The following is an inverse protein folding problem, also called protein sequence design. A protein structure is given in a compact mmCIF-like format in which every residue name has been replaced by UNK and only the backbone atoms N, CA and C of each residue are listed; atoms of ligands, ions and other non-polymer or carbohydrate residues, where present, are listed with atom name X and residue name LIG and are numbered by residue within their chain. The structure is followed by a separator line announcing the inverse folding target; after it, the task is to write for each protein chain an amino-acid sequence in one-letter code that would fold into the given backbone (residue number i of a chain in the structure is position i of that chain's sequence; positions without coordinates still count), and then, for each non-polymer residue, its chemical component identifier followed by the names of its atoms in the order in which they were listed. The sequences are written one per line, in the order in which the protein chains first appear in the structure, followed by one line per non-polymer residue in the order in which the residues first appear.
data_IF_410659831909
#
_entry.id   IF_410659831909
#
_cell.length_a   1.000
_cell.length_b   1.000
_cell.length_c   1.000
_cell.angle_alpha   90.00
_cell.angle_beta   90.00
_cell.angle_gamma   90.00
#
_symmetry.space_group_name_H-M   'P 1'
#
loop_
_entity.id
_entity.type
_entity.pdbx_description
1 polymer ?
#
# COMPACT_ATOMS: atom_id res chain seq x y z
N UNK A 1 -29.80 -36.51 -52.03
CA UNK A 1 -31.45 -36.75 -52.04
C UNK A 1 -31.65 -37.47 -50.85
N UNK A 2 -31.70 -36.62 -49.55
CA UNK A 2 -31.97 -36.80 -48.29
C UNK A 2 -32.87 -35.94 -47.41
N UNK A 3 -33.68 -36.13 -46.36
CA UNK A 3 -34.53 -34.93 -46.05
C UNK A 3 -34.26 -34.04 -44.79
N UNK A 4 -35.48 -33.33 -44.79
CA UNK A 4 -35.35 -32.04 -43.88
C UNK A 4 -35.65 -33.03 -42.24
N UNK A 5 -34.95 -31.91 -42.16
CA UNK A 5 -35.21 -31.45 -40.64
C UNK A 5 -36.57 -30.54 -40.17
N UNK A 6 -37.19 -30.40 -38.82
CA UNK A 6 -38.79 -29.80 -38.94
C UNK A 6 -38.30 -28.31 -38.45
N UNK A 7 -39.57 -27.31 -38.56
CA UNK A 7 -40.08 -25.90 -37.68
C UNK A 7 -39.87 -26.12 -36.43
N UNK A 8 -39.69 -25.11 -36.31
CA UNK A 8 -40.59 -24.28 -35.09
C UNK A 8 -39.88 -24.06 -33.95
N UNK A 9 -40.45 -22.81 -33.25
CA UNK A 9 -40.80 -21.37 -33.25
C UNK A 9 -40.68 -20.65 -32.34
N UNK A 10 -41.02 -19.53 -31.92
CA UNK A 10 -41.05 -18.04 -31.38
C UNK A 10 -39.77 -17.74 -30.58
N UNK A 11 -39.16 -16.65 -30.93
CA UNK A 11 -40.20 -15.13 -29.97
C UNK A 11 -40.00 -14.68 -28.76
N UNK A 12 -38.92 -13.41 -28.55
CA UNK A 12 -38.95 -13.00 -27.94
C UNK A 12 -38.42 -11.37 -28.12
N UNK A 13 -39.14 -10.48 -28.22
CA UNK A 13 -38.80 -9.03 -28.78
C UNK A 13 -38.02 -7.74 -27.83
N UNK A 14 -37.20 -7.00 -28.44
CA UNK A 14 -36.13 -6.08 -28.12
C UNK A 14 -36.72 -5.20 -26.72
N UNK A 15 -35.84 -4.80 -26.15
CA UNK A 15 -35.60 -3.59 -25.44
C UNK A 15 -34.97 -2.52 -25.98
N UNK A 16 -35.98 -1.27 -25.47
CA UNK A 16 -35.30 0.12 -26.15
C UNK A 16 -34.47 0.49 -24.97
N UNK A 17 -33.14 1.49 -25.45
CA UNK A 17 -32.95 2.62 -24.78
C UNK A 17 -34.24 3.16 -23.51
N UNK A 18 -33.47 4.02 -22.80
CA UNK A 18 -33.61 5.41 -22.74
C UNK A 18 -32.30 5.69 -21.46
N UNK A 19 -32.11 7.13 -22.18
CA UNK A 19 -30.93 8.23 -20.81
C UNK A 19 -32.40 8.88 -20.37
N UNK A 20 -31.37 9.31 -19.13
CA UNK A 20 -31.74 10.83 -18.81
C UNK A 20 -30.47 11.47 -18.50
N UNK A 21 -30.39 12.81 -18.34
CA UNK A 21 -29.34 13.75 -17.96
C UNK A 21 -30.07 15.05 -17.15
N UNK A 22 -29.49 15.80 -17.15
CA UNK A 22 -29.58 16.94 -15.88
C UNK A 22 -30.56 17.14 -14.23
N UNK A 23 -30.19 17.76 -13.56
CA UNK A 23 -29.31 19.10 -13.42
C UNK A 23 -29.98 20.28 -12.21
N UNK A 24 -29.28 20.55 -11.37
CA UNK A 24 -29.24 21.55 -10.30
C UNK A 24 -28.69 22.01 -9.34
N UNK A 25 -28.53 23.25 -9.61
CA UNK A 25 -28.11 23.91 -8.53
C UNK A 25 -29.27 25.11 -8.13
N UNK A 26 -29.06 25.63 -6.67
CA UNK A 26 -29.03 27.40 -6.25
C UNK A 26 -28.15 28.15 -5.66
N UNK A 27 -28.17 29.19 -5.96
CA UNK A 27 -27.15 30.32 -5.25
C UNK A 27 -28.31 30.89 -4.12
N UNK A 28 -27.63 31.29 -2.59
CA UNK A 28 -28.06 32.75 -2.10
C UNK A 28 -27.17 33.24 -1.47
N UNK A 29 -26.61 34.57 -1.46
CA UNK A 29 -26.21 34.95 -0.54
C UNK A 29 -26.63 35.62 0.76
N UNK A 30 -25.78 36.77 1.64
CA UNK A 30 -26.89 37.46 2.23
C UNK A 30 -25.56 38.22 3.50
N UNK A 31 -25.42 39.38 3.97
CA UNK A 31 -24.64 40.62 4.06
C UNK A 31 -24.89 40.90 5.73
N UNK A 32 -23.74 40.62 6.15
CA UNK A 32 -23.77 42.29 7.51
C UNK A 32 -24.48 42.33 8.06
N UNK A 33 -24.48 42.36 9.40
CA UNK A 33 -24.81 43.59 10.50
C UNK A 33 -23.80 43.74 11.74
N UNK A 34 -23.12 45.19 11.55
CA UNK A 34 -21.98 45.91 12.55
C UNK A 34 -23.34 46.62 13.14
N UNK A 35 -23.10 46.36 15.10
CA UNK A 35 -23.31 47.01 15.91
C UNK A 35 -22.04 46.32 17.43
N UNK A 36 -21.68 47.26 18.35
CA UNK A 36 -21.11 48.78 18.20
C UNK A 36 -21.10 48.87 19.49
N UNK A 37 -20.08 49.51 19.57
CA UNK A 37 -18.97 49.55 21.38
C UNK A 37 -19.89 49.79 22.46
N UNK A 38 -19.35 49.28 23.67
CA UNK A 38 -19.46 49.93 24.68
C UNK A 38 -18.04 49.35 26.03
N UNK A 39 -16.93 50.26 25.91
CA UNK A 39 -16.31 49.83 27.42
C UNK A 39 -16.19 50.61 28.16
N UNK A 40 -16.27 50.88 29.90
CA UNK A 40 -15.86 51.32 30.53
C UNK A 40 -15.94 50.74 31.96
N UNK A 41 -15.59 51.41 32.89
CA UNK A 41 -14.14 50.02 33.75
C UNK A 41 -14.57 50.24 35.57
N UNK A 42 -13.26 49.52 36.31
CA UNK A 42 -12.70 49.87 37.23
C UNK A 42 -13.66 49.36 38.63
N UNK A 43 -13.38 48.27 39.65
CA UNK A 43 -12.29 48.59 40.45
C UNK A 43 -11.57 48.08 41.51
N UNK A 44 -10.66 47.97 41.90
CA UNK A 44 -9.57 47.35 42.63
C UNK A 44 -10.45 47.27 44.06
N UNK A 45 -10.41 46.42 45.07
CA UNK A 45 -10.01 46.39 46.42
C UNK A 45 -8.99 45.11 47.20
N UNK A 46 -8.16 45.66 47.90
CA UNK A 46 -7.60 44.99 48.47
C UNK A 46 -7.76 43.55 49.55
N UNK A 47 -6.94 43.05 50.17
CA UNK A 47 -6.70 42.35 51.00
C UNK A 47 -7.37 41.77 52.34
N UNK A 48 -7.47 40.26 52.11
CA UNK A 48 -6.96 39.86 53.79
C UNK A 48 -6.32 38.73 53.74
N UNK A 49 -6.01 38.67 54.85
CA UNK A 49 -5.04 37.33 55.49
C UNK A 49 -5.68 36.96 56.48
N UNK A 50 -6.32 35.11 56.27
CA UNK A 50 -6.31 34.64 57.68
C UNK A 50 -5.96 33.27 57.09
N UNK A 51 -5.04 32.13 58.02
CA UNK A 51 -5.47 30.92 59.00
C UNK A 51 -5.42 29.66 58.04
N UNK A 52 -4.56 28.99 58.08
CA UNK A 52 -4.11 27.65 58.58
C UNK A 52 -5.58 26.59 58.09
N UNK A 53 -5.53 25.75 57.30
CA UNK A 53 -6.43 24.45 57.15
C UNK A 53 -5.70 23.21 56.62
N UNK A 54 -4.60 22.53 58.10
CA UNK A 54 -4.06 21.31 57.29
C UNK A 54 -4.70 19.94 56.38
N UNK A 55 -4.24 20.97 54.68
CA UNK A 55 -5.17 19.82 53.93
C UNK A 55 -4.32 18.30 53.69
N UNK A 56 -5.15 17.18 53.73
CA UNK A 56 -4.06 15.94 53.84
C UNK A 56 -4.20 15.88 51.89
N UNK A 57 -2.56 15.92 51.77
CA UNK A 57 -2.50 15.56 50.47
C UNK A 57 -3.07 14.27 49.70
N UNK A 58 -3.92 15.01 48.59
CA UNK A 58 -4.63 13.99 47.62
C UNK A 58 -3.16 13.27 46.83
N UNK A 59 -3.06 12.25 46.50
CA UNK A 59 -2.10 11.67 45.20
C UNK A 59 -2.37 12.74 44.38
N UNK A 60 -1.63 13.63 43.71
CA UNK A 60 -1.76 13.59 42.39
C UNK A 60 -1.41 12.75 41.44
N UNK A 61 -2.58 11.95 40.87
CA UNK A 61 -2.46 11.03 40.19
C UNK A 61 -2.64 11.67 38.52
N UNK A 62 -2.55 12.79 38.03
CA UNK A 62 -2.54 12.71 37.23
C UNK A 62 -1.38 12.50 36.01
N UNK A 63 -0.97 11.17 36.27
CA UNK A 63 -0.04 10.91 34.84
C UNK A 63 -0.98 11.62 33.63
N UNK A 64 -0.22 12.38 33.13
CA UNK A 64 -0.68 12.80 31.85
C UNK A 64 -0.30 11.47 31.27
N UNK A 65 -1.55 10.93 30.30
CA UNK A 65 -1.87 10.43 29.30
C UNK A 65 -1.14 11.11 28.51
N UNK A 66 -0.39 10.07 27.70
CA UNK A 66 0.29 10.96 26.68
C UNK A 66 -0.58 10.94 25.63
N UNK A 67 -0.98 12.60 25.14
CA UNK A 67 -1.51 12.70 24.15
C UNK A 67 -1.36 11.59 22.94
N UNK A 68 -2.48 10.99 22.51
CA UNK A 68 -2.51 10.06 21.36
C UNK A 68 -1.82 10.64 19.63
N UNK A 69 -0.78 10.61 19.71
CA UNK A 69 -0.11 11.12 18.48
C UNK A 69 -0.67 10.52 17.04
N UNK A 70 -0.19 10.90 16.07
CA UNK A 70 -0.46 10.70 14.42
C UNK A 70 0.60 9.21 14.66
N UNK A 71 1.83 9.46 14.79
CA UNK A 71 3.53 8.59 14.94
C UNK A 71 3.14 7.08 16.02
N UNK A 72 2.38 7.22 16.85
CA UNK A 72 2.10 6.36 17.87
C UNK A 72 0.73 5.54 17.85
N UNK A 73 -0.06 6.18 16.84
CA UNK A 73 -1.17 5.56 16.31
C UNK A 73 -0.59 4.42 15.43
N UNK A 74 0.12 5.27 14.30
CA UNK A 74 0.60 4.41 13.35
C UNK A 74 1.80 3.35 13.59
N UNK A 75 2.51 3.73 14.78
CA UNK A 75 3.30 2.58 15.70
C UNK A 75 2.63 1.58 16.03
N UNK A 76 1.41 1.67 16.98
CA UNK A 76 0.42 0.88 17.40
C UNK A 76 -0.59 -0.31 16.31
N UNK A 77 -0.63 0.77 14.85
CA UNK A 77 -1.37 -0.35 14.32
C UNK A 77 -0.60 -1.07 13.79
N UNK A 78 0.60 -0.58 13.13
CA UNK A 78 1.60 -1.88 12.32
C UNK A 78 2.54 -2.83 13.56
N UNK A 79 2.36 -2.55 15.15
CA UNK A 79 2.46 -3.61 16.05
C UNK A 79 1.16 -4.93 15.90
N UNK A 80 -0.19 -3.99 16.35
CA UNK A 80 -0.99 -5.22 15.84
C UNK A 80 -1.11 -6.39 14.42
N UNK A 81 -0.85 -5.27 13.75
CA UNK A 81 -0.78 -5.48 12.65
C UNK A 81 0.59 -7.02 12.35
N UNK A 82 1.46 -7.02 12.56
CA UNK A 82 2.75 -7.77 13.22
C UNK A 82 2.02 -8.98 13.94
N UNK A 83 1.76 -9.01 14.76
CA UNK A 83 1.61 -9.97 16.04
C UNK A 83 -0.03 -10.49 15.57
N UNK A 84 -1.06 -9.56 15.22
CA UNK A 84 -2.24 -10.61 14.81
C UNK A 84 -2.96 -10.49 13.70
N UNK A 85 -1.91 -10.03 12.57
CA UNK A 85 -2.55 -9.80 11.28
C UNK A 85 -3.62 -8.71 10.92
N UNK A 86 -3.75 -8.43 9.84
CA UNK A 86 -4.87 -7.65 8.88
C UNK A 86 -6.46 -8.02 9.11
N UNK A 87 -6.74 -9.34 9.29
CA UNK A 87 -7.88 -9.35 9.82
C UNK A 87 -8.11 -9.13 11.32
N UNK A 88 -7.32 -9.25 12.35
CA UNK A 88 -7.70 -8.97 13.72
C UNK A 88 -7.30 -7.31 13.47
N UNK A 89 -6.79 -6.61 12.99
CA UNK A 89 -6.54 -4.69 13.03
C UNK A 89 -7.98 -4.17 12.74
N UNK A 90 -8.32 -3.57 13.79
CA UNK A 90 -9.65 -2.88 14.27
C UNK A 90 -9.28 -1.76 14.66
N UNK A 91 -10.09 -0.79 15.06
CA UNK A 91 -9.77 0.51 15.94
C UNK A 91 -10.27 0.06 17.14
N UNK A 92 -10.68 -1.10 17.78
CA UNK A 92 -10.76 -1.07 19.00
C UNK A 92 -8.99 -2.39 19.18
N UNK A 93 -8.62 -2.78 18.72
CA UNK A 93 -7.57 -3.42 18.60
C UNK A 93 -6.02 -2.46 18.96
N UNK A 94 -6.50 -1.32 17.68
CA UNK A 94 -5.36 -0.21 17.85
C UNK A 94 -5.41 0.44 18.95
N UNK A 95 -6.51 1.12 19.70
CA UNK A 95 -7.17 1.37 21.20
C UNK A 95 -6.78 0.44 22.23
N UNK A 96 -6.19 -0.75 22.24
CA UNK A 96 -6.68 -1.53 23.01
C UNK A 96 -4.42 -1.45 23.19
N UNK A 97 -4.04 -1.75 21.99
CA UNK A 97 -2.61 -1.47 21.86
C UNK A 97 -1.80 0.14 22.48
N UNK A 98 -2.57 1.07 22.65
CA UNK A 98 -2.29 2.35 23.21
C UNK A 98 -2.30 2.35 24.54
N UNK A 99 -3.51 1.29 25.10
CA UNK A 99 -4.32 2.05 26.69
C UNK A 99 -5.00 3.03 26.33
N UNK A 100 -5.73 3.33 25.37
CA UNK A 100 -6.76 4.30 25.19
C UNK A 100 -8.18 3.93 24.92
N UNK A 101 -9.43 4.92 24.84
CA UNK A 101 -10.51 4.37 24.20
C UNK A 101 -10.44 4.49 22.55
N UNK A 102 -11.13 3.51 21.73
CA UNK A 102 -11.43 3.57 20.40
C UNK A 102 -11.83 5.01 19.83
N UNK A 103 -13.04 5.69 20.81
CA UNK A 103 -13.32 6.92 20.50
C UNK A 103 -12.73 7.82 20.49
N UNK A 104 -11.62 8.20 21.10
CA UNK A 104 -9.69 8.72 21.39
C UNK A 104 -9.25 8.72 19.71
N UNK A 105 -9.17 7.67 19.14
CA UNK A 105 -8.91 7.48 17.86
C UNK A 105 -9.45 8.34 16.62
N UNK A 106 -10.56 8.35 17.05
CA UNK A 106 -11.40 9.41 15.96
C UNK A 106 -11.22 10.79 15.96
N UNK A 107 -10.30 11.37 16.77
CA UNK A 107 -9.87 12.41 16.77
C UNK A 107 -8.44 12.62 15.61
N UNK A 108 -7.78 11.35 15.43
CA UNK A 108 -6.77 11.35 14.86
C UNK A 108 -7.14 10.87 12.56
N UNK A 109 -8.11 9.89 13.27
CA UNK A 109 -8.32 9.39 11.90
C UNK A 109 -9.95 8.99 11.49
N UNK A 110 -10.63 9.08 10.76
CA UNK A 110 -11.92 9.19 10.48
C UNK A 110 -12.54 7.67 10.25
N UNK A 111 -11.92 6.90 10.04
CA UNK A 111 -12.39 5.59 10.08
C UNK A 111 -11.04 4.34 9.72
N UNK A 112 -11.61 3.19 9.63
CA UNK A 112 -10.45 2.06 9.36
C UNK A 112 -9.71 2.78 8.17
N UNK A 113 -10.34 3.08 7.21
CA UNK A 113 -9.79 2.85 5.83
C UNK A 113 -8.39 4.17 5.76
N UNK A 114 -8.79 5.17 6.28
CA UNK A 114 -7.79 6.27 6.77
C UNK A 114 -6.94 5.82 7.58
N UNK A 115 -7.23 4.66 9.18
CA UNK A 115 -6.04 4.29 9.47
C UNK A 115 -5.03 3.57 8.39
N UNK A 116 -5.69 3.10 7.34
CA UNK A 116 -5.07 2.07 6.61
C UNK A 116 -4.19 2.52 5.96
N UNK A 117 -4.50 3.36 5.19
CA UNK A 117 -3.85 4.53 4.65
C UNK A 117 -2.31 4.96 5.15
N UNK A 118 -2.62 5.44 6.29
CA UNK A 118 -1.76 5.65 7.40
C UNK A 118 -0.91 4.77 7.71
N UNK A 119 -0.94 3.78 7.74
CA UNK A 119 0.02 2.36 7.79
C UNK A 119 0.51 1.94 7.16
N UNK A 120 -0.06 1.98 5.77
CA UNK A 120 0.04 1.89 4.53
C UNK A 120 1.81 2.98 3.99
N UNK A 121 1.25 4.03 4.53
CA UNK A 121 2.48 5.20 4.67
C UNK A 121 3.69 4.85 5.08
N UNK A 122 3.23 5.13 6.87
CA UNK A 122 3.79 4.50 7.50
C UNK A 122 5.08 2.96 7.61
N UNK A 123 4.24 1.97 6.72
CA UNK A 123 5.22 0.89 6.75
C UNK A 123 6.10 1.20 5.18
N UNK A 124 6.04 1.38 4.38
CA UNK A 124 6.68 2.22 3.32
C UNK A 124 7.88 3.04 3.88
N UNK A 125 7.77 3.82 5.13
CA UNK A 125 8.68 4.81 5.70
C UNK A 125 9.04 3.95 6.74
N UNK A 126 9.17 2.91 7.20
CA UNK A 126 9.98 1.57 7.12
C UNK A 126 11.03 1.54 6.84
N UNK A 127 10.44 0.65 5.03
CA UNK A 127 11.26 0.58 4.43
C UNK A 127 12.13 1.42 3.77
N UNK A 128 12.17 2.90 3.67
CA UNK A 128 12.44 3.75 2.89
C UNK A 128 13.76 3.80 3.59
N UNK A 129 14.25 3.26 5.05
CA UNK A 129 15.51 3.39 6.10
C UNK A 129 16.09 2.04 5.19
N UNK A 130 15.68 0.88 4.54
CA UNK A 130 16.33 0.21 4.08
C UNK A 130 16.49 0.09 2.10
N UNK A 131 17.11 1.22 1.73
CA UNK A 131 17.17 1.65 0.48
C UNK A 131 18.20 1.18 0.41
N UNK A 132 18.40 0.52 -0.60
CA UNK A 132 20.00 0.26 -1.21
C UNK A 132 20.93 1.57 -1.52
N UNK A 133 22.36 1.61 -1.90
CA UNK A 133 22.97 2.58 -2.13
C UNK A 133 23.27 2.29 -3.86
N UNK A 134 22.96 3.21 -4.54
CA UNK A 134 23.03 3.28 -5.80
C UNK A 134 24.63 3.36 -6.19
N UNK A 135 24.76 2.71 -7.45
CA UNK A 135 25.61 2.27 -8.10
C UNK A 135 26.24 3.25 -9.18
N UNK A 136 25.38 3.72 -9.46
CA UNK A 136 25.40 4.37 -11.07
C UNK A 136 24.88 3.59 -12.41
N UNK A 137 24.29 2.14 -12.01
CA UNK A 137 24.12 1.83 -13.22
C UNK A 137 22.26 1.03 -12.76
N UNK A 138 21.35 1.47 -13.56
CA UNK A 138 19.85 1.74 -13.34
C UNK A 138 19.95 0.40 -13.19
N UNK A 139 20.41 -0.43 -13.71
CA UNK A 139 19.91 -1.69 -13.87
C UNK A 139 20.44 -2.74 -13.09
N UNK A 140 21.41 -2.53 -12.07
CA UNK A 140 21.74 -3.01 -10.76
C UNK A 140 21.11 -2.12 -10.12
N UNK A 141 20.77 -0.95 -9.98
CA UNK A 141 20.06 -0.32 -8.59
C UNK A 141 18.91 -0.77 -8.83
N UNK A 142 17.99 -0.91 -9.62
CA UNK A 142 16.72 -1.01 -10.20
C UNK A 142 16.64 -2.67 -9.40
N UNK A 143 17.54 -3.38 -9.84
CA UNK A 143 17.50 -4.91 -9.26
C UNK A 143 17.54 -4.99 -7.76
N UNK A 144 18.52 -3.97 -7.20
CA UNK A 144 18.89 -4.17 -5.92
C UNK A 144 17.55 -3.27 -4.83
N UNK A 145 17.20 -2.60 -5.52
CA UNK A 145 15.66 -1.86 -4.89
C UNK A 145 14.71 -2.82 -4.88
N UNK A 146 14.09 -4.01 -6.16
CA UNK A 146 13.36 -4.95 -6.48
C UNK A 146 13.80 -5.77 -5.34
N UNK A 147 15.21 -6.29 -4.46
CA UNK A 147 15.14 -7.26 -4.00
C UNK A 147 15.08 -6.94 -2.57
N UNK A 148 15.10 -5.51 -2.38
CA UNK A 148 15.44 -5.09 -0.72
C UNK A 148 14.02 -4.98 -0.55
N UNK A 149 13.13 -4.01 -1.58
CA UNK A 149 11.28 -4.31 -1.16
C UNK A 149 10.83 -5.82 -0.90
N UNK A 150 11.12 -6.27 -1.67
CA UNK A 150 11.02 -8.02 -1.40
C UNK A 150 11.15 -8.77 -0.53
N UNK A 151 12.42 -8.14 0.18
CA UNK A 151 12.69 -8.66 1.28
C UNK A 151 11.72 -8.03 2.37
N UNK A 152 12.14 -7.13 2.13
CA UNK A 152 11.16 -5.91 3.53
C UNK A 152 9.95 -6.13 3.49
N UNK A 153 8.84 -6.41 2.51
CA UNK A 153 7.86 -6.55 2.40
C UNK A 153 7.66 -8.16 3.16
N UNK A 154 8.37 -9.00 2.70
CA UNK A 154 8.20 -10.32 3.01
C UNK A 154 8.11 -10.30 4.43
N UNK A 155 9.03 -10.06 5.31
CA UNK A 155 9.54 -9.77 6.91
C UNK A 155 8.51 -8.62 7.60
N UNK A 156 7.08 -8.17 6.95
CA UNK A 156 6.28 -7.21 7.44
C UNK A 156 4.72 -7.99 6.98
N UNK A 157 4.37 -8.37 7.85
CA UNK A 157 2.58 -9.70 8.14
C UNK A 157 1.68 -8.60 7.10
N UNK A 158 1.31 -9.52 5.75
CA UNK A 158 0.22 -8.90 5.74
C UNK A 158 0.47 -7.27 4.83
N UNK A 159 1.99 -7.20 4.45
CA UNK A 159 2.25 -5.70 4.03
C UNK A 159 1.69 -5.61 2.63
N UNK A 160 1.32 -6.41 1.87
CA UNK A 160 1.13 -6.46 0.19
C UNK A 160 -0.38 -6.13 0.44
N UNK A 161 -1.20 -6.51 1.67
CA UNK A 161 -3.00 -6.79 1.77
C UNK A 161 -3.27 -4.97 2.16
N UNK A 162 -2.18 -4.44 3.05
CA UNK A 162 -1.98 -3.13 3.15
C UNK A 162 -1.56 -2.49 2.53
N UNK A 163 -1.03 -2.55 1.56
CA UNK A 163 -0.51 -2.07 0.19
C UNK A 163 -1.44 -1.46 -1.03
N UNK A 164 -2.05 -2.83 -0.81
CA UNK A 164 -2.74 -3.23 -2.52
C UNK A 164 -4.03 -2.77 -1.98
N UNK A 165 -4.48 -1.75 -3.55
CA UNK A 165 -5.44 -1.02 -4.23
C UNK A 165 -5.27 0.81 -2.67
N UNK A 166 -4.29 0.64 -2.68
CA UNK A 166 -3.64 1.79 -2.06
C UNK A 166 -2.66 2.79 -3.01
N UNK A 167 -2.83 4.02 -3.16
CA UNK A 167 -1.37 4.80 -3.42
C UNK A 167 -1.34 5.83 -2.58
N UNK A 168 -0.33 5.15 -1.50
CA UNK A 168 0.21 5.98 -0.70
C UNK A 168 1.28 7.22 -1.16
N UNK A 169 0.30 8.42 -0.77
CA UNK A 169 0.64 9.77 -1.30
C UNK A 169 1.43 10.60 -0.72
N UNK A 170 1.86 10.16 1.29
CA UNK A 170 2.59 10.60 2.24
C UNK A 170 3.89 10.40 2.30
N UNK A 171 4.39 11.43 3.70
CA UNK A 171 5.85 11.43 3.40
C UNK A 171 6.84 10.35 3.97
N UNK A 172 5.93 9.02 3.99
CA UNK A 172 6.59 8.09 3.91
C UNK A 172 6.89 6.70 2.83
N UNK A 173 6.05 6.86 1.63
CA UNK A 173 6.27 6.72 0.56
C UNK A 173 7.36 7.40 -0.39
N UNK A 174 7.11 8.55 -0.21
CA UNK A 174 8.20 9.61 -0.57
C UNK A 174 9.24 9.05 -1.25
N UNK A 175 10.24 9.06 -0.31
CA UNK A 175 11.63 8.80 -0.34
C UNK A 175 12.05 7.53 -1.33
N UNK A 176 11.08 6.56 -1.26
CA UNK A 176 10.82 5.23 -1.92
C UNK A 176 10.97 5.67 -3.44
N UNK A 177 9.81 6.35 -3.91
CA UNK A 177 9.72 6.93 -4.97
C UNK A 177 10.81 8.24 -5.76
N UNK A 178 11.01 8.85 -5.00
CA UNK A 178 11.99 9.58 -5.18
C UNK A 178 13.66 9.09 -5.32
N UNK A 179 13.89 8.25 -4.94
CA UNK A 179 15.15 7.20 -4.62
C UNK A 179 15.07 6.21 -6.11
N UNK A 180 13.84 5.51 -6.70
CA UNK A 180 13.56 5.03 -7.93
C UNK A 180 13.91 5.98 -9.19
N UNK A 181 13.11 6.75 -8.91
CA UNK A 181 13.14 8.58 -10.07
C UNK A 181 14.37 9.10 -10.53
N UNK A 182 15.29 8.85 -9.23
CA UNK A 182 16.45 9.59 -9.57
C UNK A 182 17.32 8.51 -10.29
N UNK A 183 17.48 7.37 -10.21
CA UNK A 183 17.77 6.43 -10.93
C UNK A 183 17.93 6.12 -12.31
N UNK A 184 16.54 6.41 -12.33
CA UNK A 184 16.01 6.62 -14.12
C UNK A 184 16.09 8.03 -14.44
N UNK A 185 16.07 8.89 -14.21
CA UNK A 185 15.96 10.39 -14.55
C UNK A 185 18.06 10.13 -14.72
N UNK A 186 18.55 10.00 -14.04
CA UNK A 186 20.41 9.65 -13.83
C UNK A 186 20.31 8.96 -15.68
N UNK A 187 19.56 7.59 -15.51
CA UNK A 187 19.93 7.24 -16.87
C UNK A 187 19.64 7.49 -18.03
N UNK A 188 18.72 8.46 -18.13
CA UNK A 188 18.17 9.21 -19.11
C UNK A 188 16.63 8.97 -19.52
N UNK A 189 16.03 7.52 -18.57
CA UNK A 189 14.57 7.56 -18.94
C UNK A 189 13.97 8.99 -19.04
N UNK A 190 12.90 8.75 -19.75
CA UNK A 190 12.14 10.15 -19.78
C UNK A 190 10.61 9.85 -18.52
N UNK A 191 10.19 11.00 -18.05
CA UNK A 191 9.15 11.26 -16.86
C UNK A 191 8.16 10.40 -16.88
N UNK A 192 7.56 10.25 -17.67
CA UNK A 192 6.39 8.93 -18.10
C UNK A 192 6.91 7.79 -17.86
N UNK A 193 8.05 7.57 -18.84
CA UNK A 193 8.61 5.92 -18.59
C UNK A 193 9.06 5.86 -17.35
N UNK A 194 9.92 6.46 -16.88
CA UNK A 194 10.14 6.33 -14.81
C UNK A 194 8.95 6.24 -14.01
N UNK A 195 7.96 6.93 -14.71
CA UNK A 195 6.97 6.78 -13.46
C UNK A 195 6.24 5.59 -13.64
N UNK A 196 5.66 4.71 -14.99
CA UNK A 196 5.50 3.83 -15.25
C UNK A 196 6.42 2.74 -14.71
N UNK A 197 7.65 2.63 -15.43
CA UNK A 197 8.75 1.74 -14.47
C UNK A 197 8.96 1.91 -12.97
N UNK A 198 8.68 2.32 -12.47
CA UNK A 198 8.17 2.46 -10.78
C UNK A 198 7.05 2.22 -10.65
N UNK A 199 6.05 2.40 -10.98
CA UNK A 199 4.85 1.64 -10.89
C UNK A 199 4.98 -0.11 -11.17
N UNK A 200 5.21 0.15 -12.40
CA UNK A 200 5.52 -1.49 -12.88
C UNK A 200 6.34 -2.24 -11.96
N UNK A 201 7.58 -1.91 -11.57
CA UNK A 201 8.32 -3.22 -10.37
C UNK A 201 7.57 -2.65 -9.06
N UNK A 202 6.96 -1.96 -8.32
CA UNK A 202 5.97 -1.60 -7.55
C UNK A 202 5.37 -3.03 -8.02
N UNK A 203 4.37 -2.88 -8.61
CA UNK A 203 3.39 -4.02 -8.57
C UNK A 203 3.99 -5.81 -9.14
N UNK A 204 5.10 -5.81 -9.85
CA UNK A 204 5.77 -6.65 -9.96
C UNK A 204 6.50 -7.99 -8.94
N UNK A 205 6.60 -7.10 -7.58
CA UNK A 205 7.32 -7.13 -6.61
C UNK A 205 6.15 -7.34 -5.47
N UNK A 206 5.20 -6.73 -5.40
CA UNK A 206 3.78 -6.87 -4.72
C UNK A 206 3.52 -8.39 -5.12
N UNK A 207 3.11 -8.27 -6.69
CA UNK A 207 2.73 -9.51 -6.87
C UNK A 207 3.30 -10.75 -6.25
N UNK A 208 4.59 -10.87 -6.41
CA UNK A 208 5.43 -12.40 -5.90
C UNK A 208 4.82 -12.45 -4.31
N UNK A 209 5.35 -11.00 -3.74
CA UNK A 209 5.31 -11.30 -2.01
C UNK A 209 3.88 -11.56 -1.58
N UNK A 210 2.66 -11.04 -2.30
CA UNK A 210 1.48 -11.58 -1.62
C UNK A 210 1.11 -13.10 -2.56
N UNK A 211 1.50 -13.42 -3.41
CA UNK A 211 1.79 -15.08 -3.40
C UNK A 211 2.46 -15.96 -2.31
N UNK A 212 3.99 -15.42 -1.63
CA UNK A 212 4.33 -16.07 -0.65
C UNK A 212 3.78 -16.01 0.04
N UNK A 213 3.68 -14.89 0.98
CA UNK A 213 2.88 -15.02 2.16
C UNK A 213 1.63 -15.72 2.07
N UNK A 214 0.98 -15.80 1.31
CA UNK A 214 -0.09 -16.69 1.23
C UNK A 214 -0.12 -18.03 1.42
N UNK A 215 -0.87 -18.86 1.69
CA UNK A 215 -0.48 -20.87 1.75
C UNK A 215 -1.22 -20.68 0.42
N UNK A 216 -0.65 -21.42 -0.98
CA UNK A 216 -0.95 -21.99 -2.22
C UNK A 216 -2.18 -22.51 -2.45
N UNK A 217 -2.16 -23.73 -1.38
CA UNK A 217 -3.27 -24.55 -0.96
C UNK A 217 -3.75 -25.00 0.65
N UNK A 218 -4.68 -25.52 0.51
CA UNK A 218 -5.45 -26.27 1.86
C UNK A 218 -4.01 -27.20 2.36
N UNK A 219 -3.40 -27.80 1.78
CA UNK A 219 -2.84 -28.51 2.18
C UNK A 219 -1.08 -27.70 2.99
N UNK A 220 -1.21 -26.64 2.26
CA UNK A 220 0.08 -25.57 3.18
C UNK A 220 -0.43 -25.61 3.63
N UNK A 221 -1.67 -24.80 4.02
CA UNK A 221 -2.39 -24.16 5.19
C UNK A 221 -2.61 -25.14 6.47
N UNK A 222 -2.48 -26.56 5.84
CA UNK A 222 -2.80 -27.54 6.81
C UNK A 222 -1.08 -28.23 7.53
N UNK A 223 0.01 -27.60 6.97
CA UNK A 223 1.70 -27.49 7.61
C UNK A 223 2.42 -28.41 6.51
N UNK A 224 2.25 -28.90 5.22
CA UNK A 224 2.66 -29.36 4.51
C UNK A 224 3.42 -28.73 3.75
N UNK A 225 4.61 -28.74 3.60
CA UNK A 225 6.09 -28.85 3.31
C UNK A 225 5.55 -28.09 1.68
N UNK A 226 5.66 -26.91 1.13
CA UNK A 226 5.69 -26.18 -0.08
C UNK A 226 6.17 -27.20 -1.22
N UNK A 227 6.99 -27.37 -1.25
CA UNK A 227 7.73 -28.05 -2.10
C UNK A 227 6.52 -29.48 -2.81
N UNK A 228 6.13 -30.53 -1.59
CA UNK A 228 5.56 -31.51 -1.53
C UNK A 228 3.89 -30.87 -2.35
N UNK A 229 3.32 -29.97 -1.56
CA UNK A 229 1.80 -29.24 -2.18
C UNK A 229 2.23 -28.96 -3.33
N UNK A 230 3.15 -28.23 -4.27
CA UNK A 230 3.60 -28.09 -5.50
C UNK A 230 3.72 -29.29 -6.20
N UNK A 231 4.37 -30.30 -5.87
CA UNK A 231 4.63 -31.09 -6.52
C UNK A 231 3.55 -32.00 -6.90
N UNK A 232 2.61 -32.21 -5.87
CA UNK A 232 1.10 -32.92 -5.99
C UNK A 232 0.05 -32.30 -6.83
N UNK A 233 0.50 -30.82 -6.94
CA UNK A 233 -0.45 -30.27 -8.29
C UNK A 233 -0.15 -30.25 -9.56
N UNK A 234 1.23 -30.73 -9.72
CA UNK A 234 1.97 -30.62 -10.71
C UNK A 234 2.13 -32.11 -11.64
N UNK A 235 1.78 -33.02 -10.42
CA UNK A 235 1.25 -34.33 -10.81
C UNK A 235 -0.38 -34.64 -11.30
N UNK A 236 -1.37 -33.77 -10.63
CA UNK A 236 -2.57 -33.29 -11.02
C UNK A 236 -2.74 -32.85 -12.29
N UNK A 237 -1.67 -31.46 -12.70
CA UNK A 237 -2.09 -31.19 -14.63
C UNK A 237 -1.65 -32.13 -15.22
N UNK A 238 -0.51 -33.16 -14.77
CA UNK A 238 0.11 -33.81 -15.32
C UNK A 238 -0.81 -35.13 -15.92
N UNK A 239 -1.98 -35.05 -15.15
CA UNK A 239 -2.85 -36.48 -15.64
C UNK A 239 -4.01 -35.74 -16.16
N UNK A 240 -4.60 -34.41 -16.60
CA UNK A 240 -5.02 -34.12 -17.76
C UNK A 240 -4.83 -34.34 -18.82
N UNK A 241 -5.93 -34.73 -19.72
CA UNK A 241 -6.18 -35.51 -21.34
C UNK A 241 -4.96 -34.59 -22.28
N UNK A 242 -3.89 -35.24 -22.68
CA UNK A 242 -3.08 -34.55 -23.39
C UNK A 242 -3.51 -34.37 -24.35
N UNK A 243 -4.56 -35.17 -25.45
CA UNK A 243 -4.92 -34.93 -26.14
C UNK A 243 -5.84 -33.49 -26.91
N UNK A 244 -6.38 -33.77 -25.63
CA UNK A 244 -7.03 -32.17 -25.37
C UNK A 244 -5.96 -30.80 -25.08
N UNK A 245 -4.94 -31.25 -24.03
CA UNK A 245 -4.51 -30.36 -23.07
C UNK A 245 -2.98 -30.27 -23.59
N UNK A 246 -2.18 -30.11 -24.07
CA UNK A 246 -1.07 -30.89 -24.56
C UNK A 246 -0.09 -29.91 -24.32
N UNK A 247 -0.08 -28.72 -24.14
CA UNK A 247 0.47 -27.67 -23.70
C UNK A 247 0.37 -27.35 -22.00
N UNK A 248 -0.80 -27.77 -21.34
CA UNK A 248 -0.40 -27.96 -19.69
C UNK A 248 0.12 -28.59 -19.23
N UNK A 249 -0.11 -30.09 -19.77
CA UNK A 249 0.57 -31.21 -19.48
C UNK A 249 1.70 -31.29 -19.69
N UNK A 250 2.49 -30.71 -20.91
CA UNK A 250 3.76 -30.56 -21.46
C UNK A 250 4.79 -29.84 -20.46
N UNK A 251 3.92 -28.43 -19.85
CA UNK A 251 4.33 -27.24 -19.05
C UNK A 251 4.11 -27.52 -17.57
N UNK A 252 3.47 -29.08 -17.23
CA UNK A 252 2.79 -29.19 -15.91
C UNK A 252 3.98 -28.93 -14.57
N UNK A 253 5.82 -29.20 -14.97
CA UNK A 253 6.87 -29.10 -13.92
C UNK A 253 7.30 -27.98 -13.65
N UNK A 254 7.21 -27.22 -14.80
CA UNK A 254 7.57 -26.05 -15.17
C UNK A 254 6.45 -24.82 -14.63
N UNK A 255 5.37 -25.02 -14.30
CA UNK A 255 4.09 -24.46 -14.07
C UNK A 255 4.28 -24.82 -12.32
N UNK A 256 4.54 -25.40 -11.94
CA UNK A 256 4.57 -26.12 -10.78
C UNK A 256 6.27 -26.09 -10.26
N UNK A 257 7.09 -25.43 -10.57
CA UNK A 257 8.26 -25.39 -9.76
C UNK A 257 8.25 -25.13 -8.65
N UNK A 258 9.35 -25.41 -7.84
CA UNK A 258 8.89 -24.61 -6.01
C UNK A 258 9.55 -23.25 -5.80
N UNK A 259 10.55 -23.27 -6.56
CA UNK A 259 11.71 -22.13 -6.84
C UNK A 259 11.19 -20.57 -6.92
N UNK A 260 9.73 -20.23 -5.91
CA UNK A 260 9.95 -18.61 -6.44
C UNK A 260 10.77 -17.63 -6.18
N UNK A 261 12.50 -17.79 -5.86
CA UNK A 261 13.28 -17.21 -6.11
C UNK A 261 13.74 -16.96 -7.49
N UNK A 262 13.88 -18.06 -8.20
CA UNK A 262 14.19 -18.66 -9.57
C UNK A 262 12.61 -17.25 -10.73
N UNK A 263 11.59 -18.04 -10.20
CA UNK A 263 10.46 -16.85 -10.75
C UNK A 263 10.57 -15.81 -10.67
N UNK A 264 11.08 -15.13 -9.67
CA UNK A 264 10.82 -13.87 -9.47
C UNK A 264 12.48 -13.17 -10.04
N UNK A 265 13.47 -13.72 -10.21
CA UNK A 265 14.63 -13.14 -10.81
C UNK A 265 14.02 -13.48 -12.44
N UNK A 266 13.55 -14.65 -12.76
CA UNK A 266 14.03 -14.46 -14.58
C UNK A 266 12.48 -13.38 -14.29
N UNK A 267 11.40 -13.16 -14.28
CA UNK A 267 10.31 -11.81 -14.28
C UNK A 267 10.87 -10.52 -13.96
N UNK A 268 12.01 -10.69 -13.20
CA UNK A 268 12.88 -9.43 -12.99
C UNK A 268 13.24 -8.92 -14.00
N UNK A 269 14.23 -10.00 -14.18
CA UNK A 269 15.23 -9.75 -15.52
C UNK A 269 14.78 -9.68 -16.70
N UNK A 270 13.20 -10.32 -17.10
CA UNK A 270 13.01 -9.34 -18.10
C UNK A 270 12.10 -8.27 -18.08
N UNK A 271 11.82 -7.91 -16.92
CA UNK A 271 11.16 -6.75 -16.91
C UNK A 271 12.24 -5.89 -17.10
N UNK A 272 13.50 -5.74 -16.70
CA UNK A 272 14.74 -4.82 -17.04
C UNK A 272 15.36 -5.18 -18.04
N UNK A 273 15.18 -5.92 -18.97
CA UNK A 273 15.39 -6.22 -20.15
C UNK A 273 14.77 -5.79 -21.34
N UNK A 274 13.25 -5.31 -21.16
CA UNK A 274 12.23 -4.67 -21.89
C UNK A 274 12.52 -3.26 -21.63
N UNK A 275 13.22 -2.62 -20.60
CA UNK A 275 13.79 -1.26 -20.71
C UNK A 275 14.27 -0.68 -21.43
N UNK A 276 15.68 -1.95 -21.53
CA UNK A 276 16.54 -1.28 -22.53
C UNK A 276 16.13 -0.83 -24.20
N UNK A 277 15.05 -1.18 -24.28
CA UNK A 277 14.43 -0.73 -25.86
C UNK A 277 13.89 0.48 -25.43
N UNK A 278 13.36 1.66 -24.37
CA UNK A 278 13.23 2.25 -24.11
C UNK A 278 14.02 3.90 -24.66
N UNK A 279 13.64 4.55 -24.93
CA UNK A 279 14.49 5.76 -25.43
C UNK A 279 14.96 6.60 -24.24
N UNK A 280 16.32 7.12 -24.33
CA UNK A 280 16.99 7.60 -23.37
C UNK A 280 17.48 9.12 -24.27
N UNK A 281 17.09 9.66 -22.91
CA UNK A 281 17.84 11.33 -22.69
C UNK A 281 19.15 10.91 -23.29
N UNK A 282 19.99 11.93 -23.95
CA UNK A 282 21.37 11.69 -24.14
C UNK A 282 22.02 12.59 -23.03
N UNK A 283 23.52 11.54 -22.09
CA UNK A 283 24.06 11.78 -21.44
C UNK A 283 24.21 13.40 -21.48
N UNK A 284 24.12 14.47 -20.87
CA UNK A 284 24.49 15.93 -20.92
C UNK A 284 25.71 15.82 -20.19
N UNK A 285 26.67 15.72 -21.37
CA UNK A 285 28.75 16.06 -20.81
C UNK A 285 28.54 17.42 -19.78
N UNK A 286 29.31 17.21 -18.66
CA UNK A 286 29.32 18.41 -18.27
C UNK A 286 30.26 19.02 -19.29
N UNK A 287 29.68 20.65 -19.19
CA UNK A 287 30.68 21.40 -19.92
C UNK A 287 32.21 21.18 -20.14
N UNK A 288 32.93 21.01 -20.60
CA UNK A 288 34.30 20.66 -20.26
C UNK A 288 34.76 22.33 -19.88
N UNK A 289 35.96 21.63 -18.92
CA UNK A 289 36.10 22.48 -18.05
C UNK A 289 37.08 23.83 -19.00
N UNK A 290 37.04 24.86 -19.07
CA UNK A 290 37.70 25.63 -19.90
C UNK A 290 38.64 25.75 -18.98
N UNK A 291 40.11 25.76 -19.59
CA UNK A 291 41.33 25.29 -19.44
C UNK A 291 41.84 26.96 -18.97
N UNK A 292 42.08 27.66 -18.04
CA UNK A 292 42.73 28.48 -17.16
C UNK A 292 44.19 28.47 -17.52
#
# INVERSE_FOLDING_TARGET
MRRRPAQGDSSDPGLRRDANAEGNRPDSGGVSTERGRRQRPRRSRRRGVGMTGKGRARPDGTRKRPAVTLDALVEAGLTVLERDGLDALSMRSVAAELEVRAPSLYWHVRDKEELLDLLADGLLGRGARELPPTHGDWRVDLRELAWSFRRFLKANRDSVRVLMGRFPSGPGMAPVLEHQLAVLDEAGFDRQDAAYITYGLGLLVSGFVYSEQRPITAAVAAGVPIGEAVSAIGDTIAAFPADTYPHLVAAARELTAPNIDERFTFVLERFLDGLVALPRRPKTEPPAAADA
#
